data_IF_900854005791
#
_entry.id   IF_900854005791
#
_cell.length_a   1.000
_cell.length_b   1.000
_cell.length_c   1.000
_cell.angle_alpha   90.00
_cell.angle_beta   90.00
_cell.angle_gamma   90.00
#
_symmetry.space_group_name_H-M   'P 1'
#
loop_
_entity.id
_entity.type
_entity.pdbx_description
1 polymer ?
#
# COMPACT_ATOMS: atom_id res chain seq x y z
N UNK A 1 4.29 22.95 5.89
CA UNK A 1 4.53 21.73 5.40
C UNK A 1 4.11 20.42 6.10
N UNK A 2 3.20 19.65 6.53
CA UNK A 2 3.54 18.50 7.58
C UNK A 2 3.83 17.55 6.98
N UNK A 3 5.41 17.40 7.45
CA UNK A 3 5.79 16.36 7.25
C UNK A 3 5.09 14.90 7.66
N UNK A 4 4.93 14.12 6.25
CA UNK A 4 4.19 12.45 6.79
C UNK A 4 5.37 11.48 6.57
N UNK A 5 4.96 10.35 7.48
CA UNK A 5 6.32 9.57 8.20
C UNK A 5 4.86 8.93 7.29
N UNK A 6 6.01 8.02 6.20
CA UNK A 6 5.23 6.87 5.81
C UNK A 6 5.93 5.42 6.20
N UNK A 7 5.45 4.39 6.64
CA UNK A 7 5.88 3.41 7.50
C UNK A 7 5.42 1.86 6.43
N UNK A 8 6.02 1.30 5.87
CA UNK A 8 5.54 0.14 5.29
C UNK A 8 6.44 -1.03 6.30
N UNK A 9 5.76 -1.94 6.65
CA UNK A 9 6.24 -3.32 6.80
C UNK A 9 6.49 -4.16 5.75
N UNK A 10 8.12 -4.13 5.95
CA UNK A 10 9.10 -5.04 5.30
C UNK A 10 9.48 -6.42 5.83
N UNK A 11 9.54 -7.39 5.19
CA UNK A 11 9.69 -9.04 5.36
C UNK A 11 10.79 -9.19 4.90
N UNK A 12 12.22 -9.35 5.11
CA UNK A 12 13.30 -10.24 3.83
C UNK A 12 13.38 -11.99 4.29
N UNK A 13 13.17 -12.67 3.64
CA UNK A 13 13.63 -13.84 3.27
C UNK A 13 14.07 -14.44 1.68
N UNK A 14 14.95 -15.61 1.82
CA UNK A 14 15.93 -15.98 0.48
C UNK A 14 15.89 -14.76 -0.50
N UNK A 15 16.63 -13.79 -0.40
CA UNK A 15 16.57 -12.44 -1.27
C UNK A 15 15.48 -12.01 -1.78
N UNK A 16 14.72 -12.11 -0.92
CA UNK A 16 13.07 -11.39 -1.46
C UNK A 16 13.25 -10.63 -0.67
N UNK A 17 12.46 -9.50 -0.54
CA UNK A 17 11.79 -8.47 0.17
C UNK A 17 10.47 -7.86 -0.41
N UNK A 18 9.39 -8.61 0.58
CA UNK A 18 8.36 -8.46 0.73
C UNK A 18 8.23 -7.13 1.62
N UNK A 19 7.30 -6.03 0.78
CA UNK A 19 6.47 -4.87 1.22
C UNK A 19 5.38 -4.90 1.22
N UNK A 20 4.60 -4.82 2.50
CA UNK A 20 3.56 -5.11 2.79
C UNK A 20 2.84 -3.52 2.66
N UNK A 21 1.88 -3.65 1.68
CA UNK A 21 1.12 -2.49 1.22
C UNK A 21 0.05 -2.18 2.00
N UNK A 22 -0.95 -3.49 2.17
CA UNK A 22 -1.70 -3.40 3.33
C UNK A 22 -1.56 -4.45 4.27
N UNK A 23 -1.42 -4.42 5.15
CA UNK A 23 -1.71 -5.79 6.71
C UNK A 23 -3.28 -5.76 6.92
N UNK A 24 -3.42 -6.68 6.84
CA UNK A 24 -4.87 -7.07 7.46
C UNK A 24 -4.89 -6.59 9.49
N UNK A 25 -3.83 -6.78 9.89
CA UNK A 25 -4.31 -6.32 11.30
C UNK A 25 -3.88 -4.73 11.29
N UNK A 26 -3.53 -4.01 10.63
CA UNK A 26 -2.93 -2.90 10.69
C UNK A 26 -4.58 -2.05 9.85
N UNK A 27 -4.79 -2.64 8.90
CA UNK A 27 -6.31 -1.91 8.33
C UNK A 27 -7.61 -2.46 9.94
N UNK A 28 -7.32 -3.47 10.33
CA UNK A 28 -8.59 -4.01 11.26
C UNK A 28 -8.28 -2.64 12.43
N UNK A 29 -6.83 -2.48 13.23
CA UNK A 29 -6.69 -1.34 14.03
C UNK A 29 -7.25 -0.31 13.40
N UNK A 30 -7.40 0.10 12.13
CA UNK A 30 -7.16 1.84 11.67
C UNK A 30 -8.36 2.08 11.56
N UNK A 31 -9.15 0.58 11.17
CA UNK A 31 -10.80 1.22 11.03
C UNK A 31 -11.32 0.82 12.12
N UNK A 32 -11.08 -0.06 12.97
CA UNK A 32 -11.43 0.38 14.46
C UNK A 32 -11.23 1.31 15.46
N UNK A 33 -10.24 2.21 15.09
CA UNK A 33 -9.90 3.74 15.39
C UNK A 33 -11.09 4.61 14.93
N UNK A 34 -11.21 4.94 13.35
CA UNK A 34 -12.10 5.58 13.04
C UNK A 34 -13.49 5.27 13.33
N UNK A 35 -13.91 4.17 13.69
CA UNK A 35 -14.86 3.82 13.91
C UNK A 35 -15.41 4.66 15.82
N UNK A 36 -14.52 4.14 16.49
CA UNK A 36 -14.88 4.61 17.50
C UNK A 36 -14.26 6.31 17.99
N UNK A 37 -13.58 7.01 16.90
CA UNK A 37 -13.90 8.92 17.40
C UNK A 37 -14.48 9.31 16.66
N UNK A 38 -15.76 8.00 15.22
CA UNK A 38 -17.11 8.62 14.85
C UNK A 38 -17.85 8.07 15.78
N UNK A 39 -18.52 7.44 16.93
CA UNK A 39 -19.26 7.20 17.76
C UNK A 39 -18.83 7.99 19.16
N UNK A 40 -17.68 8.51 19.24
CA UNK A 40 -17.47 8.80 20.29
C UNK A 40 -17.15 7.48 21.53
N UNK A 41 -16.89 6.23 21.30
CA UNK A 41 -16.51 5.12 21.93
C UNK A 41 -15.38 4.98 22.17
N UNK A 42 -14.89 4.96 23.38
CA UNK A 42 -13.64 4.04 24.10
C UNK A 42 -13.55 2.60 23.38
N UNK A 43 -14.99 1.78 24.32
CA UNK A 43 -15.04 0.25 24.14
C UNK A 43 -15.06 -0.18 22.62
N UNK A 44 -14.84 -0.36 22.11
CA UNK A 44 -15.07 -1.01 20.96
C UNK A 44 -15.10 -2.58 20.68
N UNK A 45 -14.81 -3.61 21.61
CA UNK A 45 -14.58 -5.01 21.82
C UNK A 45 -15.71 -5.70 20.96
N UNK A 46 -17.09 -5.05 21.15
CA UNK A 46 -18.14 -6.21 20.30
C UNK A 46 -17.50 -5.52 19.16
N UNK A 47 -17.34 -4.48 18.49
CA UNK A 47 -16.88 -4.27 17.24
C UNK A 47 -15.91 -5.08 16.57
N UNK A 48 -14.78 -5.22 17.27
CA UNK A 48 -13.89 -6.17 17.03
C UNK A 48 -14.34 -7.59 16.55
N UNK A 49 -15.37 -8.22 17.17
CA UNK A 49 -15.62 -9.79 17.27
C UNK A 49 -16.67 -9.55 15.72
N UNK A 50 -16.61 -8.50 15.01
CA UNK A 50 -18.07 -8.60 14.01
C UNK A 50 -16.74 -8.38 12.86
N UNK A 51 -15.42 -8.02 13.36
CA UNK A 51 -14.21 -7.58 12.02
C UNK A 51 -13.64 -8.58 11.91
N UNK A 52 -13.83 -8.95 10.36
CA UNK A 52 -12.96 -10.07 9.85
C UNK A 52 -12.23 -9.79 8.65
N UNK A 53 -10.78 -10.07 9.40
CA UNK A 53 -9.93 -9.28 7.91
C UNK A 53 -8.86 -10.77 7.90
N UNK A 54 -8.82 -11.01 6.81
CA UNK A 54 -8.20 -12.09 5.17
C UNK A 54 -7.33 -11.74 4.37
N UNK A 55 -6.12 -12.28 3.73
CA UNK A 55 -5.38 -11.65 2.92
C UNK A 55 -4.46 -10.44 3.38
N UNK A 56 -4.02 -10.09 2.40
CA UNK A 56 -2.59 -9.27 2.27
C UNK A 56 -2.39 -8.35 1.37
N UNK A 57 -2.12 -7.42 0.80
CA UNK A 57 -1.79 -7.19 -0.27
C UNK A 57 -0.31 -6.42 -0.39
N UNK A 58 0.44 -7.11 -0.51
CA UNK A 58 2.22 -7.53 -0.72
C UNK A 58 2.97 -7.40 -1.91
N UNK A 59 3.70 -6.46 -2.30
CA UNK A 59 4.62 -6.09 -3.23
C UNK A 59 5.76 -7.65 -3.36
N UNK A 60 6.49 -8.10 -3.58
CA UNK A 60 7.76 -8.84 -3.72
C UNK A 60 8.72 -8.09 -4.69
N UNK A 61 10.07 -7.62 -4.20
CA UNK A 61 10.80 -7.05 -4.58
C UNK A 61 12.37 -7.81 -4.64
N UNK A 62 12.73 -8.44 -5.75
CA UNK A 62 13.73 -8.53 -5.89
C UNK A 62 14.60 -8.44 -6.72
N UNK A 63 16.21 -8.94 -7.26
CA UNK A 63 17.35 -8.50 -7.69
C UNK A 63 17.12 -8.89 -9.37
N UNK A 64 16.20 -10.34 -9.32
CA UNK A 64 15.84 -11.15 -11.05
C UNK A 64 15.07 -10.26 -11.24
N UNK A 65 14.08 -9.67 -11.06
CA UNK A 65 12.93 -9.36 -11.42
C UNK A 65 13.45 -8.38 -12.73
N UNK A 66 12.47 -8.15 -14.17
CA UNK A 66 12.83 -7.79 -14.92
C UNK A 66 11.52 -6.70 -15.60
N UNK A 67 11.89 -5.43 -16.23
CA UNK A 67 10.72 -5.04 -17.20
C UNK A 67 9.61 -5.90 -17.50
N UNK A 68 8.71 -5.56 -17.48
CA UNK A 68 7.22 -6.23 -17.84
C UNK A 68 6.89 -7.49 -17.29
N UNK A 69 7.66 -8.08 -16.25
CA UNK A 69 7.08 -9.24 -15.22
C UNK A 69 5.67 -9.14 -14.35
N UNK A 70 5.53 -9.55 -14.33
CA UNK A 70 3.70 -9.20 -13.44
C UNK A 70 4.09 -9.33 -12.39
N UNK A 71 3.28 -8.32 -11.66
CA UNK A 71 3.61 -8.78 -9.75
C UNK A 71 1.79 -9.55 -9.72
N UNK A 72 2.43 -10.74 -8.86
CA UNK A 72 2.16 -12.09 -8.38
C UNK A 72 0.23 -11.07 -7.77
N UNK A 73 -0.36 -11.17 -8.56
CA UNK A 73 -1.77 -10.79 -7.87
C UNK A 73 -2.34 -11.19 -6.59
N UNK A 74 -3.04 -10.34 -5.81
CA UNK A 74 -2.88 -10.53 -4.32
C UNK A 74 -4.63 -9.81 -3.64
N UNK A 75 -4.76 -10.40 -3.28
CA UNK A 75 -6.24 -9.84 -2.51
C UNK A 75 -6.48 -10.14 -0.97
N UNK A 76 -6.79 -9.05 -0.79
CA UNK A 76 -7.67 -8.46 1.18
C UNK A 76 -9.16 -7.94 1.08
N UNK A 77 -9.45 -9.43 2.37
CA UNK A 77 -11.01 -8.98 1.92
C UNK A 77 -11.20 -8.78 3.84
N UNK A 78 -11.99 -7.72 3.53
CA UNK A 78 -12.80 -7.42 5.30
C UNK A 78 -14.17 -7.12 5.61
N UNK A 79 -14.59 -8.17 6.10
CA UNK A 79 -15.63 -8.58 6.27
C UNK A 79 -16.06 -7.89 7.62
N UNK A 80 -17.39 -7.11 7.50
CA UNK A 80 -17.73 -5.87 8.90
C UNK A 80 -19.57 -6.54 8.47
N UNK A 81 -19.71 -7.79 9.44
CA UNK A 81 -20.95 -7.98 8.64
C UNK A 81 -22.58 -7.14 9.18
N UNK A 82 -22.91 -7.30 7.74
CA UNK A 82 -23.22 -8.25 6.85
C UNK A 82 -22.36 -7.81 5.24
N UNK A 83 -21.78 -7.12 5.89
CA UNK A 83 -20.71 -6.55 4.48
C UNK A 83 -19.22 -7.12 4.36
N UNK A 84 -18.55 -7.37 2.70
CA UNK A 84 -17.93 -7.24 2.81
C UNK A 84 -17.06 -6.32 1.73
N UNK A 85 -15.75 -5.76 2.17
CA UNK A 85 -15.10 -4.96 1.50
C UNK A 85 -13.97 -6.13 0.53
N UNK A 86 -13.38 -5.77 -0.73
CA UNK A 86 -12.40 -6.75 -1.13
C UNK A 86 -11.57 -5.57 -1.85
N UNK A 87 -10.54 -5.58 -1.55
CA UNK A 87 -9.22 -5.03 -2.44
C UNK A 87 -8.51 -5.83 -2.59
N UNK A 88 -8.17 -5.60 -3.92
CA UNK A 88 -7.31 -6.24 -5.26
C UNK A 88 -6.27 -5.29 -5.81
N UNK A 89 -4.77 -6.15 -5.98
CA UNK A 89 -4.16 -5.34 -6.65
C UNK A 89 -3.43 -6.16 -7.26
N UNK A 90 -2.96 -5.83 -8.93
CA UNK A 90 -2.38 -6.65 -9.97
C UNK A 90 -0.89 -5.30 -10.82
N UNK A 91 -0.12 -5.50 -11.30
CA UNK A 91 0.71 -4.83 -11.97
C UNK A 91 1.74 -5.11 -12.54
N UNK A 92 2.52 -4.36 -12.67
CA UNK A 92 4.38 -4.98 -13.45
C UNK A 92 5.26 -4.24 -12.84
N UNK A 93 6.28 -4.47 -13.03
CA UNK A 93 7.95 -4.46 -12.93
C UNK A 93 8.12 -3.37 -14.19
N UNK A 94 8.47 -2.17 -14.21
CA UNK A 94 8.90 -1.25 -14.83
C UNK A 94 10.48 -1.28 -15.50
N UNK A 95 11.08 -2.19 -14.68
CA UNK A 95 12.33 -1.91 -14.34
C UNK A 95 13.14 -1.02 -13.55
N UNK A 96 14.10 -0.25 -13.83
CA UNK A 96 15.16 0.46 -13.09
C UNK A 96 15.30 1.94 -13.72
N UNK A 97 15.11 3.00 -13.05
CA UNK A 97 15.26 4.08 -12.91
C UNK A 97 16.23 4.99 -11.74
N UNK A 98 16.90 6.06 -11.92
CA UNK A 98 17.35 6.86 -11.34
C UNK A 98 16.53 8.14 -11.01
N UNK A 99 16.14 8.10 -9.63
CA UNK A 99 14.87 9.31 -9.08
C UNK A 99 16.08 10.41 -8.05
N UNK A 100 15.60 11.76 -8.41
CA UNK A 100 16.45 12.41 -7.56
C UNK A 100 15.39 12.88 -7.01
N UNK A 101 15.66 13.34 -5.44
CA UNK A 101 14.52 13.79 -4.28
C UNK A 101 15.56 14.93 -3.74
N UNK A 102 14.83 16.01 -2.66
CA UNK A 102 15.77 16.75 -1.68
C UNK A 102 16.45 15.65 -0.58
N UNK A 103 16.06 14.46 -0.83
CA UNK A 103 16.78 13.73 0.22
C UNK A 103 18.09 12.81 -0.47
N UNK A 104 18.12 13.12 -1.86
CA UNK A 104 19.58 13.18 -2.88
C UNK A 104 18.94 12.05 -4.00
N UNK A 105 20.26 11.18 -4.47
CA UNK A 105 19.57 10.33 -5.94
C UNK A 105 19.65 8.80 -5.87
N UNK A 106 18.75 8.11 -6.14
CA UNK A 106 18.65 6.62 -6.09
C UNK A 106 18.32 6.26 -6.84
N UNK A 107 19.12 5.08 -7.04
CA UNK A 107 18.64 4.28 -8.43
C UNK A 107 17.87 3.16 -7.54
N UNK A 108 16.69 3.06 -8.46
CA UNK A 108 15.21 2.86 -7.98
C UNK A 108 14.97 1.68 -8.55
N UNK A 109 13.82 0.34 -8.47
CA UNK A 109 13.44 -0.37 -8.81
C UNK A 109 12.11 0.23 -8.70
N UNK A 110 11.41 0.44 -10.35
CA UNK A 110 10.14 1.49 -10.38
C UNK A 110 8.91 -0.19 -10.73
N UNK A 111 7.68 0.29 -10.12
CA UNK A 111 6.48 -0.86 -10.28
C UNK A 111 5.10 -0.23 -10.51
N UNK A 112 4.38 -0.33 -10.95
CA UNK A 112 3.51 0.11 -11.69
C UNK A 112 2.38 -0.73 -11.16
N UNK A 113 1.11 -0.60 -10.44
CA UNK A 113 -0.01 -1.64 -10.42
C UNK A 113 -1.60 -0.95 -10.34
N UNK A 114 -2.79 -1.51 -10.43
CA UNK A 114 -3.84 -1.00 -10.10
C UNK A 114 -4.08 -1.92 -8.93
N UNK A 115 -5.10 -0.74 -7.83
CA UNK A 115 -5.37 -1.13 -6.67
C UNK A 115 -6.82 -0.63 -6.48
N UNK A 116 -7.58 -1.91 -6.68
CA UNK A 116 -9.60 -2.10 -7.05
C UNK A 116 -9.59 -2.40 -5.75
N UNK A 117 -10.38 -1.23 -4.96
CA UNK A 117 -11.33 -1.80 -3.82
C UNK A 117 -13.12 -1.81 -4.56
N UNK A 118 -13.32 -2.96 -3.64
CA UNK A 118 -15.00 -2.94 -4.19
C UNK A 118 -15.55 -3.35 -2.63
N UNK A 119 -16.87 -1.95 -2.75
CA UNK A 119 -17.95 -2.60 -1.22
C UNK A 119 -18.74 -2.09 -1.90
N UNK A 120 -19.96 -3.39 -1.58
CA UNK A 120 -21.21 -3.27 -2.33
C UNK A 120 -21.34 -3.41 -3.58
N UNK A 121 -22.04 -2.22 -3.68
CA UNK A 121 -22.10 -1.99 -5.28
C UNK A 121 -21.37 -0.55 -5.57
N UNK A 122 -20.42 -0.34 -5.06
CA UNK A 122 -19.62 0.67 -5.11
C UNK A 122 -18.28 0.21 -5.27
N UNK A 123 -17.25 0.46 -6.57
CA UNK A 123 -16.13 0.44 -6.82
C UNK A 123 -15.27 1.20 -7.13
N UNK A 124 -14.26 1.58 -6.80
CA UNK A 124 -12.95 2.59 -6.78
C UNK A 124 -11.60 1.48 -7.57
N UNK A 125 -11.20 2.41 -7.68
CA UNK A 125 -9.64 2.27 -8.40
C UNK A 125 -8.37 2.89 -8.90
N UNK A 126 -7.42 2.82 -8.18
CA UNK A 126 -6.19 3.65 -7.98
C UNK A 126 -5.07 2.98 -8.85
N UNK A 127 -4.46 3.92 -9.55
CA UNK A 127 -3.11 3.52 -10.62
C UNK A 127 -2.03 4.20 -9.75
N UNK A 128 -1.47 2.90 -9.52
CA UNK A 128 -0.22 3.96 -8.47
C UNK A 128 0.69 3.54 -8.76
N UNK A 129 2.01 4.16 -9.26
CA UNK A 129 3.51 3.77 -9.23
C UNK A 129 4.71 4.29 -8.34
N UNK A 130 5.20 3.12 -8.27
CA UNK A 130 6.37 3.18 -6.80
C UNK A 130 7.86 3.03 -7.19
N UNK A 131 8.67 3.91 -6.78
CA UNK A 131 10.09 3.95 -6.83
C UNK A 131 10.46 3.64 -5.69
N UNK A 132 11.58 2.25 -5.57
CA UNK A 132 11.68 1.81 -4.64
C UNK A 132 13.65 1.79 -4.79
N UNK A 133 14.00 2.58 -3.82
CA UNK A 133 15.71 1.99 -3.56
C UNK A 133 15.83 0.85 -2.54
N UNK A 134 17.50 0.09 -2.95
CA UNK A 134 17.74 -1.06 -2.28
C UNK A 134 18.82 0.10 -0.66
N UNK A 135 17.99 -0.73 0.52
CA UNK A 135 18.35 -0.51 1.43
C UNK A 135 18.06 0.82 2.19
N UNK A 136 16.94 1.74 1.66
CA UNK A 136 16.14 2.91 1.42
C UNK A 136 14.99 3.01 1.92
N UNK A 137 14.43 2.04 0.91
CA UNK A 137 12.85 1.67 0.69
C UNK A 137 12.07 2.67 -0.35
N UNK A 138 10.97 2.79 0.14
CA UNK A 138 10.15 3.87 -0.91
C UNK A 138 10.89 5.44 -1.18
N UNK A 139 10.80 5.44 -1.88
CA UNK A 139 12.06 6.97 -2.36
C UNK A 139 10.71 7.73 -2.95
N UNK A 140 10.01 7.48 -3.96
CA UNK A 140 8.55 8.45 -4.34
C UNK A 140 7.50 7.63 -5.00
N UNK A 141 6.66 7.85 -5.10
CA UNK A 141 4.47 7.28 -4.94
C UNK A 141 4.29 8.88 -6.14
N UNK A 142 3.82 8.13 -6.87
CA UNK A 142 2.32 8.35 -7.89
C UNK A 142 1.40 7.54 -7.81
N UNK A 143 0.01 8.56 -7.30
CA UNK A 143 -0.94 7.90 -7.24
C UNK A 143 -1.61 9.19 -8.29
N UNK A 144 -3.00 8.13 -9.11
CA UNK A 144 -3.95 8.57 -9.97
C UNK A 144 -5.68 8.18 -9.48
N UNK A 145 -5.86 8.26 -8.75
CA UNK A 145 -7.82 8.10 -8.54
C UNK A 145 -8.89 8.04 -9.79
N UNK A 146 -8.81 7.14 -10.46
CA UNK A 146 -10.30 6.93 -11.55
C UNK A 146 -10.99 8.13 -11.49
N UNK A 147 -11.95 7.86 -10.20
CA UNK A 147 -13.24 8.62 -10.18
C UNK A 147 -12.61 9.99 -9.60
N UNK A 148 -12.07 10.51 -8.92
CA UNK A 148 -11.26 12.33 -8.84
C UNK A 148 -10.50 12.59 -9.85
N UNK A 149 -9.95 12.20 -10.35
CA UNK A 149 -9.20 12.21 -11.49
C UNK A 149 -7.56 12.68 -10.53
N UNK A 150 -7.51 13.10 -9.61
CA UNK A 150 -6.33 14.01 -8.97
C UNK A 150 -5.04 12.78 -9.25
N UNK A 151 -4.07 13.87 -9.25
CA UNK A 151 -2.89 13.08 -8.92
C UNK A 151 -2.61 13.76 -7.70
N UNK A 152 -1.88 12.53 -6.95
CA UNK A 152 -0.89 12.91 -5.37
C UNK A 152 0.30 12.49 -6.01
N UNK A 153 1.27 12.80 -5.52
CA UNK A 153 3.39 12.44 -5.37
C UNK A 153 3.33 13.13 -3.85
N UNK A 154 3.73 11.70 -3.86
CA UNK A 154 4.82 11.75 -2.60
C UNK A 154 6.64 11.44 -2.72
N UNK A 155 7.22 12.36 -2.47
CA UNK A 155 8.84 11.88 -2.73
C UNK A 155 9.58 12.19 -1.24
N UNK A 156 10.56 11.58 -0.92
CA UNK A 156 11.24 11.37 0.14
C UNK A 156 12.03 12.39 -0.32
N UNK A 157 11.86 13.31 1.19
CA UNK A 157 12.37 14.21 1.85
C UNK A 157 13.51 14.93 2.07
N UNK A 158 13.98 13.44 3.26
CA UNK A 158 14.98 12.95 4.52
C UNK A 158 15.23 11.59 4.78
N UNK A 159 16.13 11.05 5.03
CA UNK A 159 16.23 9.66 5.76
C UNK A 159 16.79 10.06 6.89
N UNK A 160 15.78 9.89 7.69
CA UNK A 160 16.48 10.09 9.20
C UNK A 160 17.50 8.93 9.81
N UNK A 161 18.53 9.24 10.56
CA UNK A 161 19.68 8.92 11.26
C UNK A 161 18.97 8.06 12.00
#
# INVERSE_FOLDING_TARGET
>A
MKDTLFYRKVAYANGNTLVYLQDGESMKNNMLGMMAAALNRNDMTAAKEKFDVSGQICLLLNERQRKGDKIKANEMRIRIKPVTMTVSMKGEYEGTETISTPAGQFDCVKVTYSMKMKFFMFSDESQITEWYAKGVGLVKQEEKSRKLGQKMVKTLTKIAE
#
